data_IF_064185455136
#
_entry.id   IF_064185455136
#
_cell.length_a   1.000
_cell.length_b   1.000
_cell.length_c   1.000
_cell.angle_alpha   90.00
_cell.angle_beta   90.00
_cell.angle_gamma   90.00
#
_symmetry.space_group_name_H-M   'P 1'
#
loop_
_entity.id
_entity.type
_entity.pdbx_description
1 polymer ?
#
# COMPACT_ATOMS: atom_id res chain seq x y z
N UNK A 1 13.00 12.45 -63.69
CA UNK A 1 13.36 12.73 -62.10
C UNK A 1 12.44 12.06 -61.47
N UNK A 2 11.29 10.89 -62.17
CA UNK A 2 10.47 10.36 -61.01
C UNK A 2 10.71 9.24 -60.22
N UNK A 3 12.15 8.76 -60.30
CA UNK A 3 11.96 7.06 -59.74
C UNK A 3 12.47 7.55 -57.92
N UNK A 4 13.60 8.74 -58.04
CA UNK A 4 13.98 9.45 -56.45
C UNK A 4 12.54 9.56 -55.57
N UNK A 5 11.47 10.06 -55.75
CA UNK A 5 10.45 10.57 -55.13
C UNK A 5 9.71 9.21 -54.41
N UNK A 6 9.43 7.94 -55.52
CA UNK A 6 8.88 6.91 -54.95
C UNK A 6 9.66 6.15 -53.80
N UNK A 7 10.82 6.37 -53.92
CA UNK A 7 11.50 5.51 -52.64
C UNK A 7 11.88 6.42 -51.37
N UNK A 8 11.68 7.63 -51.82
CA UNK A 8 11.44 8.32 -50.60
C UNK A 8 9.91 8.38 -49.88
N UNK A 9 9.45 8.00 -50.46
CA UNK A 9 7.92 8.03 -49.70
C UNK A 9 7.85 6.37 -48.68
N UNK A 10 8.29 5.46 -50.04
CA UNK A 10 8.59 3.95 -49.33
C UNK A 10 9.66 3.51 -48.06
N UNK A 11 11.00 4.56 -48.03
CA UNK A 11 11.64 4.79 -46.98
C UNK A 11 10.68 5.82 -46.03
N UNK A 12 10.23 6.59 -45.91
CA UNK A 12 9.14 7.06 -44.99
C UNK A 12 8.30 6.09 -44.67
N UNK A 13 7.24 5.19 -45.20
CA UNK A 13 6.03 4.76 -44.67
C UNK A 13 7.38 3.47 -43.92
N UNK A 14 8.42 2.61 -44.34
CA UNK A 14 9.06 1.81 -43.16
C UNK A 14 9.49 2.42 -42.05
N UNK A 15 9.79 3.80 -42.03
CA UNK A 15 10.12 4.24 -40.94
C UNK A 15 9.37 4.58 -39.80
N UNK A 16 8.03 4.79 -40.28
CA UNK A 16 6.25 5.21 -39.52
C UNK A 16 6.07 3.71 -39.11
N UNK A 17 6.22 2.60 -39.99
CA UNK A 17 5.53 1.40 -39.82
C UNK A 17 6.24 1.10 -38.68
N UNK A 18 7.76 1.25 -37.96
CA UNK A 18 8.45 1.15 -37.40
C UNK A 18 8.84 1.66 -36.13
N UNK A 19 8.01 2.91 -36.59
CA UNK A 19 7.70 3.73 -35.33
C UNK A 19 6.09 3.46 -34.32
N UNK A 20 5.38 2.86 -35.69
CA UNK A 20 4.53 1.99 -34.83
C UNK A 20 4.33 0.91 -33.98
N UNK A 21 5.12 0.24 -34.50
CA UNK A 21 5.22 -1.33 -34.41
C UNK A 21 6.66 -0.97 -32.75
N UNK A 22 7.17 -0.22 -32.63
CA UNK A 22 7.82 0.82 -31.21
C UNK A 22 7.11 0.96 -30.25
N UNK A 23 5.85 2.07 -30.64
CA UNK A 23 5.44 2.32 -30.40
C UNK A 23 4.25 1.33 -29.24
N UNK A 24 3.37 0.81 -29.99
CA UNK A 24 2.83 -0.14 -30.13
C UNK A 24 3.22 -1.43 -28.36
N UNK A 25 4.68 -1.97 -28.93
CA UNK A 25 5.41 -2.75 -28.15
C UNK A 25 5.52 -1.61 -26.86
N UNK A 26 5.84 -0.68 -26.45
CA UNK A 26 5.72 0.49 -25.23
C UNK A 26 4.69 0.28 -24.55
N UNK A 27 3.46 0.46 -25.01
CA UNK A 27 2.35 0.43 -24.80
C UNK A 27 1.93 -0.82 -24.21
N UNK A 28 2.19 -1.80 -24.60
CA UNK A 28 2.10 -3.37 -24.44
C UNK A 28 2.91 -3.71 -23.13
N UNK A 29 4.06 -3.04 -22.79
CA UNK A 29 4.94 -3.00 -21.78
C UNK A 29 4.48 -2.33 -20.67
N UNK A 30 3.60 -1.25 -20.65
CA UNK A 30 3.09 -0.43 -19.58
C UNK A 30 1.94 -0.82 -18.96
N UNK A 31 1.41 -1.42 -20.09
CA UNK A 31 0.15 -2.38 -19.18
C UNK A 31 0.40 -3.10 -18.63
N UNK A 32 0.97 -4.30 -19.01
CA UNK A 32 1.48 -5.37 -18.12
C UNK A 32 2.34 -5.13 -17.31
N UNK A 33 3.36 -3.68 -17.20
CA UNK A 33 3.70 -3.88 -15.53
C UNK A 33 2.59 -3.02 -14.87
N UNK A 34 2.07 -2.22 -15.11
CA UNK A 34 0.89 -1.73 -14.53
C UNK A 34 0.06 -2.22 -14.06
N UNK A 35 -1.13 -3.63 -14.91
CA UNK A 35 -1.64 -5.08 -14.37
C UNK A 35 -0.78 -5.77 -12.95
N UNK A 36 0.77 -6.10 -13.07
CA UNK A 36 1.51 -6.40 -12.17
C UNK A 36 1.57 -5.49 -10.91
N UNK A 37 1.88 -4.35 -11.01
CA UNK A 37 1.78 -3.35 -10.31
C UNK A 37 0.69 -3.53 -9.72
N UNK A 38 -0.70 -3.04 -10.00
CA UNK A 38 -2.08 -3.39 -9.37
C UNK A 38 -2.50 -4.78 -8.35
N UNK A 39 -1.65 -5.92 -9.33
CA UNK A 39 -2.04 -7.24 -8.67
C UNK A 39 -1.23 -7.34 -7.28
N UNK A 40 0.18 -6.84 -7.28
CA UNK A 40 0.81 -6.49 -6.83
C UNK A 40 0.32 -5.75 -5.14
N UNK A 41 -0.20 -4.79 -5.26
CA UNK A 41 -0.73 -3.70 -4.25
C UNK A 41 -2.19 -4.30 -3.69
N UNK A 42 -2.85 -5.11 -4.32
CA UNK A 42 -3.73 -5.36 -4.11
C UNK A 42 -3.78 -6.92 -2.89
N UNK A 43 -2.79 -7.72 -3.66
CA UNK A 43 -2.22 -8.47 -2.82
C UNK A 43 -1.83 -8.79 -1.17
N UNK A 44 -0.99 -7.39 -1.26
CA UNK A 44 -0.07 -6.20 -0.07
C UNK A 44 -1.24 -5.96 0.81
N UNK A 45 -2.40 -5.60 0.20
CA UNK A 45 -3.23 -5.03 1.22
C UNK A 45 -4.33 -6.08 1.85
N UNK A 46 -4.38 -7.36 0.84
CA UNK A 46 -5.21 -8.70 1.76
C UNK A 46 -4.13 -9.19 2.64
N UNK A 47 -2.98 -9.03 2.55
CA UNK A 47 -2.18 -9.32 3.59
C UNK A 47 -1.93 -8.97 4.96
N UNK A 48 -1.97 -7.51 4.71
CA UNK A 48 -1.84 -6.69 5.81
C UNK A 48 -3.55 -6.70 6.12
N UNK A 49 -4.54 -6.69 5.86
CA UNK A 49 -6.02 -7.37 6.61
C UNK A 49 -5.81 -8.24 7.10
N UNK A 50 -5.49 -9.45 6.45
CA UNK A 50 -5.41 -10.74 7.08
C UNK A 50 -4.58 -10.85 8.47
N UNK A 51 -3.19 -10.14 8.53
CA UNK A 51 -2.38 -10.16 9.84
C UNK A 51 -3.39 -9.38 11.08
N UNK A 52 -4.12 -8.48 10.84
CA UNK A 52 -5.10 -8.05 11.34
C UNK A 52 -6.12 -8.68 12.04
N UNK A 53 -6.45 -9.49 11.03
CA UNK A 53 -8.35 -10.58 11.57
C UNK A 53 -7.14 -11.35 12.15
N UNK A 54 -6.33 -11.97 12.03
CA UNK A 54 -5.60 -13.03 12.85
C UNK A 54 -5.49 -12.31 14.47
N UNK A 55 -4.88 -11.47 14.58
CA UNK A 55 -4.33 -10.33 15.86
C UNK A 55 -5.80 -10.39 16.34
N UNK A 56 -6.58 -9.94 15.82
CA UNK A 56 -8.27 -9.61 16.42
C UNK A 56 -8.54 -11.10 16.85
N UNK A 57 -8.33 -12.10 15.84
CA UNK A 57 -9.02 -12.88 16.32
C UNK A 57 -8.39 -13.74 17.69
N UNK A 58 -7.34 -13.62 17.59
CA UNK A 58 -6.45 -13.90 18.45
C UNK A 58 -6.48 -13.41 19.86
N UNK A 59 -6.93 -11.96 19.87
CA UNK A 59 -7.18 -11.32 21.24
C UNK A 59 -8.40 -11.96 21.64
N UNK A 60 -9.60 -12.08 21.22
CA UNK A 60 -10.81 -11.95 21.32
C UNK A 60 -11.04 -13.61 21.40
N UNK A 61 -10.52 -14.41 21.38
CA UNK A 61 -10.10 -15.66 21.81
C UNK A 61 -10.01 -15.79 23.36
N UNK A 62 -9.49 -14.43 23.88
CA UNK A 62 -8.56 -14.58 25.49
C UNK A 62 -9.69 -13.59 25.96
N UNK A 63 -10.84 -12.97 25.64
CA UNK A 63 -11.72 -12.06 26.21
C UNK A 63 -12.86 -12.79 25.65
N UNK A 64 -13.50 -12.25 27.21
CA UNK A 64 -15.02 -12.35 27.66
C UNK A 64 -15.31 -11.89 26.95
N UNK A 65 -15.77 -10.42 27.33
CA UNK A 65 -16.06 -8.94 27.11
C UNK A 65 -15.65 -7.97 27.25
N UNK A 66 -15.59 -6.81 26.66
CA UNK A 66 -15.74 -6.79 25.66
C UNK A 66 -15.19 -7.32 24.37
N UNK A 67 -15.54 -7.54 22.86
CA UNK A 67 -14.92 -8.01 21.73
C UNK A 67 -14.19 -6.84 20.93
N UNK A 68 -12.87 -6.63 20.42
CA UNK A 68 -12.56 -6.47 19.50
C UNK A 68 -12.74 -6.83 18.40
N UNK A 69 -13.32 -4.94 17.42
CA UNK A 69 -13.82 -5.70 15.65
C UNK A 69 -12.66 -5.05 14.89
N UNK A 70 -12.62 -5.98 13.82
CA UNK A 70 -12.28 -5.12 12.57
C UNK A 70 -12.88 -4.69 11.83
N UNK A 71 -13.48 -3.88 11.38
CA UNK A 71 -13.52 -3.13 9.80
C UNK A 71 -12.57 -2.77 8.57
N UNK A 72 -13.08 -3.12 6.94
CA UNK A 72 -13.70 -4.12 7.16
C UNK A 72 -13.60 -5.48 7.58
N UNK A 73 -14.53 -6.37 7.79
CA UNK A 73 -14.73 -7.60 8.62
C UNK A 73 -13.77 -8.86 7.25
N UNK A 74 -13.61 -8.48 5.87
CA UNK A 74 -13.71 -9.30 4.97
C UNK A 74 -12.88 -8.46 4.15
N UNK A 75 -11.27 -8.28 3.70
CA UNK A 75 -10.96 -7.77 2.24
C UNK A 75 -10.76 -8.43 1.72
N UNK A 76 -10.86 -8.26 0.37
CA UNK A 76 -9.97 -9.54 -1.09
C UNK A 76 -9.48 -8.47 -1.77
N UNK A 77 -7.98 -8.79 -2.41
CA UNK A 77 -7.45 -7.84 -2.94
C UNK A 77 -7.67 -7.09 -3.95
N UNK A 78 -9.23 -7.63 -4.76
CA UNK A 78 -9.93 -6.45 -5.52
C UNK A 78 -10.44 -5.60 -5.02
N UNK A 79 -10.74 -5.29 -3.42
CA UNK A 79 -11.08 -4.58 -3.16
C UNK A 79 -10.29 -2.98 -2.58
N UNK A 80 -9.06 -3.76 -3.24
CA UNK A 80 -7.92 -2.19 -2.85
C UNK A 80 -8.79 -1.36 -3.89
N UNK A 81 -8.96 -0.13 -3.74
CA UNK A 81 -8.92 0.90 -4.41
C UNK A 81 -7.09 1.90 -4.92
N UNK A 82 -7.57 1.84 -6.01
CA UNK A 82 -6.21 2.61 -6.54
C UNK A 82 -6.68 2.97 -8.35
N UNK A 83 -6.45 4.11 -8.43
CA UNK A 83 -6.61 5.40 -7.62
C UNK A 83 -7.63 4.90 -6.20
N UNK A 84 -7.10 5.52 -4.94
CA UNK A 84 -7.95 6.19 -3.84
C UNK A 84 -7.14 5.58 -2.76
N UNK A 85 -7.49 6.08 -0.96
CA UNK A 85 -7.52 5.81 -0.18
C UNK A 85 -8.14 4.35 0.55
N UNK A 86 -7.62 3.40 1.16
CA UNK A 86 -8.06 2.42 1.73
C UNK A 86 -7.93 2.26 3.57
N UNK A 87 -8.93 1.72 3.54
CA UNK A 87 -9.07 2.07 5.64
C UNK A 87 -9.13 0.79 5.71
N UNK A 88 -8.26 0.77 6.79
CA UNK A 88 -8.84 -0.27 8.06
C UNK A 88 -8.65 -0.37 9.66
N UNK A 89 -9.60 -0.44 10.50
CA UNK A 89 -10.06 -0.22 11.52
C UNK A 89 -9.98 -1.08 12.65
N UNK A 90 -9.40 -1.07 14.13
CA UNK A 90 -9.46 -1.80 14.90
C UNK A 90 -10.20 -1.57 15.96
N UNK A 91 -11.31 -1.23 16.52
CA UNK A 91 -11.98 -1.03 17.67
C UNK A 91 -12.32 -1.34 18.36
N UNK A 92 -12.41 -0.87 19.53
CA UNK A 92 -13.27 -1.32 20.76
C UNK A 92 -13.27 -0.62 22.08
N UNK A 93 -14.33 -0.65 22.71
CA UNK A 93 -14.94 0.29 24.06
C UNK A 93 -14.48 1.24 23.62
N UNK A 94 -15.10 1.97 22.41
CA UNK A 94 -14.60 3.75 22.34
C UNK A 94 -12.61 4.15 21.93
N UNK A 95 -12.40 3.04 21.75
CA UNK A 95 -10.70 2.96 21.44
C UNK A 95 -10.63 2.33 19.96
N UNK A 96 -9.64 3.29 19.19
CA UNK A 96 -9.82 3.15 17.99
C UNK A 96 -8.26 2.52 17.19
N UNK A 97 -7.79 2.22 16.47
CA UNK A 97 -6.47 2.08 15.59
C UNK A 97 -7.28 2.25 14.47
N UNK A 98 -6.20 2.91 13.90
CA UNK A 98 -6.96 3.71 12.42
C UNK A 98 -5.46 3.47 11.66
N UNK A 99 -5.52 2.55 10.37
CA UNK A 99 -4.76 2.20 8.94
C UNK A 99 -5.41 3.09 7.82
N UNK A 100 -4.80 4.26 7.65
CA UNK A 100 -5.23 4.84 6.25
C UNK A 100 -4.08 4.51 5.57
N UNK A 101 -4.22 4.12 3.85
CA UNK A 101 -3.11 3.93 2.82
C UNK A 101 -3.73 4.17 1.42
N UNK A 102 -2.81 4.03 0.58
CA UNK A 102 -2.90 4.40 -0.91
C UNK A 102 -1.69 3.93 -1.55
N UNK A 103 -1.81 3.49 -2.59
CA UNK A 103 -0.80 3.11 -4.05
C UNK A 103 -0.13 4.86 -3.84
N UNK A 104 1.04 4.34 -4.36
CA UNK A 104 2.00 5.64 -4.92
C UNK A 104 1.87 5.43 -6.41
N UNK A 105 1.62 7.07 -7.10
CA UNK A 105 1.77 6.50 -8.55
C UNK A 105 3.08 6.08 -8.71
N UNK A 106 4.17 6.58 -8.04
CA UNK A 106 5.64 5.66 -8.79
C UNK A 106 6.27 5.15 -7.68
N UNK A 107 7.00 4.31 -8.07
CA UNK A 107 7.93 3.23 -6.55
C UNK A 107 8.87 4.59 -6.10
N UNK A 108 8.50 4.94 -5.09
CA UNK A 108 9.05 6.52 -4.13
C UNK A 108 9.95 5.48 -2.88
N UNK A 109 10.99 6.94 -3.10
CA UNK A 109 11.60 6.81 -1.79
C UNK A 109 11.78 8.11 -1.48
N UNK A 110 12.15 8.60 0.17
CA UNK A 110 11.59 9.56 0.55
C UNK A 110 13.30 10.01 1.30
N UNK A 111 13.65 11.17 1.70
CA UNK A 111 14.86 11.67 2.12
C UNK A 111 14.78 11.02 3.46
N UNK A 112 13.69 11.30 4.01
CA UNK A 112 14.00 10.54 5.60
C UNK A 112 13.08 8.96 5.78
N UNK A 113 12.96 8.11 4.68
CA UNK A 113 12.62 6.90 4.17
C UNK A 113 12.77 6.48 3.09
N UNK A 114 14.13 5.67 3.15
CA UNK A 114 15.12 5.56 1.73
C UNK A 114 15.04 4.24 1.31
N UNK A 115 13.75 3.52 1.66
CA UNK A 115 13.62 1.89 1.36
C UNK A 115 12.53 2.17 -0.31
N UNK A 116 12.77 2.09 -1.56
CA UNK A 116 11.70 1.83 -2.21
C UNK A 116 9.91 1.10 -1.76
N UNK A 117 9.05 1.69 -2.15
CA UNK A 117 7.80 1.58 -1.74
C UNK A 117 6.63 1.86 -2.39
N UNK A 118 5.51 0.85 -2.60
CA UNK A 118 4.44 0.85 -3.83
C UNK A 118 3.37 1.73 -3.01
N UNK A 119 3.26 1.05 -1.79
CA UNK A 119 1.83 1.53 -0.96
C UNK A 119 2.64 2.36 0.13
N UNK A 120 2.14 3.58 0.55
CA UNK A 120 2.03 4.29 1.69
C UNK A 120 0.97 4.43 2.52
N UNK A 121 1.08 4.85 4.00
CA UNK A 121 0.08 5.14 4.48
C UNK A 121 0.42 5.51 6.12
N UNK A 122 -0.55 5.77 7.28
CA UNK A 122 -0.24 6.02 8.50
C UNK A 122 -1.33 5.59 9.40
N UNK A 123 -0.81 5.46 10.28
CA UNK A 123 -1.35 3.93 11.44
C UNK A 123 -1.58 5.84 12.77
N UNK A 124 -2.92 5.25 13.31
CA UNK A 124 -3.30 6.36 13.98
C UNK A 124 -4.05 6.07 15.23
N UNK A 125 -3.25 5.88 16.67
CA UNK A 125 -4.21 5.38 18.10
C UNK A 125 -4.96 6.57 18.36
N UNK A 126 -5.94 6.57 18.86
CA UNK A 126 -7.29 7.65 19.25
C UNK A 126 -7.99 6.92 19.89
N UNK A 127 -8.05 7.26 21.18
CA UNK A 127 -9.17 7.25 22.33
C UNK A 127 -9.20 8.48 22.93
N UNK A 128 -10.13 8.27 23.83
CA UNK A 128 -11.15 9.78 24.30
C UNK A 128 -9.66 10.84 24.69
N UNK A 129 -8.89 9.89 25.51
CA UNK A 129 -7.90 11.49 26.53
C UNK A 129 -7.01 11.43 25.42
N UNK A 130 -6.63 10.88 24.42
CA UNK A 130 -5.98 11.37 23.06
C UNK A 130 -6.30 12.55 22.88
N UNK A 131 -7.37 12.40 22.79
CA UNK A 131 -8.51 13.54 21.26
C UNK A 131 -8.38 14.56 22.46
N UNK A 132 -8.93 14.45 23.96
CA UNK A 132 -8.43 15.76 24.77
C UNK A 132 -7.08 16.43 25.16
N UNK A 133 -6.40 15.68 24.67
CA UNK A 133 -5.12 16.46 24.68
C UNK A 133 -3.94 16.81 23.31
N UNK A 134 -5.01 16.60 22.55
CA UNK A 134 -4.69 16.61 21.17
C UNK A 134 -3.35 16.24 20.71
N UNK A 135 -3.07 14.60 21.37
CA UNK A 135 -2.22 13.89 21.02
C UNK A 135 -2.56 12.92 20.36
N UNK A 136 -2.43 13.17 18.85
CA UNK A 136 -2.38 12.13 17.75
C UNK A 136 -1.00 11.15 17.29
N UNK A 137 -0.70 10.33 18.28
CA UNK A 137 0.58 9.33 17.57
C UNK A 137 0.38 9.31 16.49
N UNK A 138 0.79 9.34 15.16
CA UNK A 138 1.15 9.16 13.69
C UNK A 138 2.36 8.26 13.76
N UNK A 139 2.27 6.73 13.13
CA UNK A 139 3.25 6.11 12.92
C UNK A 139 2.91 5.92 11.28
N UNK A 140 3.94 6.32 10.57
CA UNK A 140 4.16 5.97 8.80
C UNK A 140 3.97 4.35 8.65
N UNK A 141 3.47 4.08 7.52
CA UNK A 141 2.87 2.04 7.28
C UNK A 141 3.73 2.17 5.62
N UNK A 142 4.30 1.36 5.18
CA UNK A 142 4.82 1.35 4.12
C UNK A 142 4.90 -0.26 3.65
N UNK A 143 4.58 -0.20 2.05
CA UNK A 143 4.76 -1.93 1.26
C UNK A 143 5.46 -1.56 0.65
N UNK A 144 6.74 -2.32 1.48
CA UNK A 144 8.34 -2.07 0.61
C UNK A 144 8.39 -3.16 -0.84
N UNK A 145 9.31 -3.09 -1.64
CA UNK A 145 9.38 -4.21 -2.75
C UNK A 145 10.34 -4.48 -1.99
N UNK A 146 10.51 -6.13 -1.87
CA UNK A 146 11.80 -7.42 -1.76
C UNK A 146 11.93 -7.61 -2.96
N UNK A 147 13.15 -8.50 -3.16
CA UNK A 147 13.43 -9.53 -4.48
C UNK A 147 12.92 -10.80 -3.80
N UNK A 148 11.89 -10.66 -4.82
CA UNK A 148 10.39 -11.66 -4.89
C UNK A 148 9.60 -11.76 -3.81
N UNK A 149 9.05 -10.53 -3.17
CA UNK A 149 7.72 -10.16 -2.71
C UNK A 149 7.93 -8.48 -2.53
N UNK A 150 7.06 -8.30 -1.00
CA UNK A 150 6.88 -7.49 -0.44
C UNK A 150 6.71 -7.11 0.87
N UNK A 151 7.44 -6.15 2.04
CA UNK A 151 7.41 -6.17 3.33
C UNK A 151 6.66 -5.35 3.78
N UNK A 152 5.82 -5.44 5.32
CA UNK A 152 5.15 -4.51 5.55
C UNK A 152 6.24 -3.55 6.62
N UNK A 153 6.74 -2.56 6.40
CA UNK A 153 7.63 -1.38 7.18
C UNK A 153 6.76 -0.67 8.24
N UNK A 154 6.51 0.04 9.26
CA UNK A 154 6.01 1.24 9.97
C UNK A 154 7.42 1.71 10.43
N UNK A 155 7.05 2.90 10.34
CA UNK A 155 8.36 3.87 10.70
C UNK A 155 7.80 5.28 11.80
N UNK A 156 8.43 5.26 13.12
CA UNK A 156 7.71 6.27 13.69
C UNK A 156 9.10 7.36 13.80
N UNK A 157 8.39 8.27 13.22
CA UNK A 157 9.22 9.71 13.24
C UNK A 157 9.76 10.18 14.40
N UNK A 158 8.99 10.36 15.44
CA UNK A 158 9.44 10.51 16.86
C UNK A 158 10.86 10.08 17.39
N UNK A 159 11.04 8.93 17.19
CA UNK A 159 12.29 8.56 17.42
C UNK A 159 13.15 7.47 16.35
N UNK A 160 12.92 8.13 15.22
CA UNK A 160 13.48 7.61 13.79
C UNK A 160 13.67 5.81 13.59
N UNK A 161 12.61 5.39 13.94
CA UNK A 161 12.87 3.93 13.83
C UNK A 161 11.96 3.02 12.83
N UNK A 162 12.57 2.52 11.99
CA UNK A 162 11.97 1.11 11.52
C UNK A 162 12.35 0.14 12.54
N UNK A 163 10.77 -0.77 11.93
CA UNK A 163 9.65 -1.64 12.51
C UNK A 163 9.06 -2.64 11.53
N UNK A 164 9.13 -3.70 11.20
CA UNK A 164 8.20 -4.87 10.74
C UNK A 164 6.45 -4.54 11.38
N UNK A 165 5.93 -4.22 10.25
CA UNK A 165 4.28 -4.56 10.86
C UNK A 165 4.01 -5.77 11.31
N UNK A 166 4.31 -6.24 12.21
CA UNK A 166 4.04 -7.35 12.62
C UNK A 166 2.67 -7.87 13.88
N UNK A 167 2.82 -9.34 14.58
CA UNK A 167 1.68 -9.32 15.86
C UNK A 167 2.52 -8.44 16.50
N UNK A 168 3.79 -8.11 17.12
CA UNK A 168 4.06 -7.70 18.51
C UNK A 168 4.08 -5.81 17.99
N UNK A 169 4.41 -5.86 17.42
CA UNK A 169 3.91 -3.95 16.56
C UNK A 169 2.47 -3.98 17.45
N UNK A 170 1.26 -4.69 16.84
CA UNK A 170 0.00 -4.52 17.35
C UNK A 170 -0.04 -4.91 18.74
N UNK A 171 0.46 -5.71 19.52
CA UNK A 171 0.33 -5.52 20.89
C UNK A 171 0.81 -4.33 21.40
N UNK A 172 2.30 -3.55 21.30
CA UNK A 172 2.82 -2.80 21.70
C UNK A 172 1.62 -1.07 21.38
N UNK A 173 0.81 -1.53 20.25
CA UNK A 173 -0.13 -0.41 19.31
C UNK A 173 -1.26 -0.90 20.54
N UNK A 174 -2.27 -1.65 20.99
CA UNK A 174 -3.48 -1.29 21.49
C UNK A 174 -2.64 -1.72 22.81
N UNK A 175 -1.15 -1.80 23.16
CA UNK A 175 -0.97 -1.61 24.81
C UNK A 175 -1.80 -0.11 25.16
N UNK A 176 -1.18 0.55 23.93
CA UNK A 176 -1.34 2.12 24.47
C UNK A 176 -2.68 2.73 24.13
N UNK A 177 -3.87 1.55 23.49
CA UNK A 177 -4.75 1.92 23.55
C UNK A 177 -5.87 1.56 24.94
N UNK A 178 -5.11 0.74 26.00
CA UNK A 178 -5.70 0.34 27.19
C UNK A 178 -5.08 1.29 28.01
#
# INVERSE_FOLDING_TARGET
MRFKRATATEERLKRLARSIESLAGRDAAQIREAERMSALRGSAAAELHASCADFVGSVNRLLSKPLVELGPAEFLPASFRDPGNNVFQINFSGRMLHMEFRATDTLTSTDDFRIPYIIEGKIRCLNQQMLDQVLIPETLLFCCLESGGYTWLTFDPRIHRVTPFDREFLVVVMERLV
#
